data_IF_969372381301
#
_entry.id   IF_969372381301
#
_cell.length_a   1.000
_cell.length_b   1.000
_cell.length_c   1.000
_cell.angle_alpha   90.00
_cell.angle_beta   90.00
_cell.angle_gamma   90.00
#
_symmetry.space_group_name_H-M   'P 1'
#
loop_
_entity.id
_entity.type
_entity.pdbx_description
1 polymer ?
#
# COMPACT_ATOMS: atom_id res chain seq x y z
N UNK A 1 14.99 -18.50 -50.63
CA UNK A 1 14.77 -18.39 -49.28
C UNK A 1 14.11 -17.55 -48.57
N UNK A 2 13.18 -18.14 -47.79
CA UNK A 2 11.60 -17.65 -47.46
C UNK A 2 12.90 -16.27 -45.57
N UNK A 3 12.19 -15.66 -45.86
CA UNK A 3 12.42 -14.80 -44.53
C UNK A 3 11.61 -15.32 -43.24
N UNK A 4 12.30 -15.81 -42.06
CA UNK A 4 12.06 -14.85 -40.79
C UNK A 4 10.39 -15.60 -40.09
N UNK A 5 10.44 -16.40 -39.32
CA UNK A 5 9.49 -16.40 -38.27
C UNK A 5 10.55 -15.82 -36.88
N UNK A 6 10.30 -14.41 -36.25
CA UNK A 6 11.03 -13.85 -35.15
C UNK A 6 10.06 -14.78 -34.05
N UNK A 7 10.45 -15.39 -33.52
CA UNK A 7 9.85 -16.05 -32.19
C UNK A 7 9.43 -14.86 -31.20
N UNK A 8 8.16 -15.39 -31.06
CA UNK A 8 7.16 -13.77 -30.16
C UNK A 8 8.07 -14.10 -28.55
N UNK A 9 9.06 -13.25 -28.48
CA UNK A 9 8.74 -12.98 -27.01
C UNK A 9 8.04 -13.56 -26.23
N UNK A 10 7.83 -14.59 -25.53
CA UNK A 10 7.50 -14.56 -24.07
C UNK A 10 7.26 -13.53 -23.39
N UNK A 11 6.10 -12.64 -22.93
CA UNK A 11 6.29 -11.41 -22.49
C UNK A 11 5.89 -12.27 -20.75
N UNK A 12 7.03 -12.75 -20.15
CA UNK A 12 6.20 -13.25 -18.85
C UNK A 12 5.36 -12.70 -18.21
N UNK A 13 4.57 -13.92 -17.38
CA UNK A 13 3.81 -13.47 -16.42
C UNK A 13 3.79 -12.09 -15.65
N UNK A 14 3.12 -10.64 -15.83
CA UNK A 14 3.50 -9.61 -14.96
C UNK A 14 2.77 -9.70 -13.81
N UNK A 15 2.62 -10.19 -13.00
CA UNK A 15 2.23 -10.59 -11.74
C UNK A 15 2.04 -8.79 -11.00
N UNK A 16 2.40 -7.59 -12.11
CA UNK A 16 2.16 -6.44 -11.96
C UNK A 16 0.57 -5.76 -12.34
N UNK A 17 0.10 -7.02 -13.16
CA UNK A 17 -1.61 -6.54 -13.47
C UNK A 17 -2.38 -7.07 -12.69
N UNK A 18 -2.01 -8.44 -11.79
CA UNK A 18 -2.88 -9.51 -10.66
C UNK A 18 -3.64 -8.51 -9.66
N UNK A 19 -4.74 -9.31 -9.42
CA UNK A 19 -5.09 -8.40 -7.84
C UNK A 19 -4.39 -9.60 -7.11
N UNK A 20 -3.76 -8.99 -6.34
CA UNK A 20 -3.04 -9.16 -5.13
C UNK A 20 -3.21 -9.07 -3.96
N UNK A 21 -3.32 -9.36 -2.69
CA UNK A 21 -3.35 -9.41 -1.12
C UNK A 21 -1.90 -9.80 -0.59
N UNK A 22 -1.18 -8.81 0.59
CA UNK A 22 -0.03 -9.40 1.52
C UNK A 22 -0.29 -8.49 2.43
N UNK A 23 0.01 -9.57 3.54
CA UNK A 23 0.44 -9.30 5.02
C UNK A 23 1.69 -8.69 5.38
N UNK A 24 1.76 -7.49 5.50
CA UNK A 24 2.86 -6.89 5.92
C UNK A 24 2.92 -6.24 6.99
N UNK A 25 3.74 -5.66 8.02
CA UNK A 25 4.48 -5.01 9.42
C UNK A 25 4.78 -3.95 8.89
N UNK A 26 4.44 -3.19 9.11
CA UNK A 26 4.99 -1.32 9.51
C UNK A 26 5.71 -1.29 10.56
N UNK A 27 7.08 -1.13 10.28
CA UNK A 27 7.80 -0.33 11.25
C UNK A 27 7.80 0.96 11.39
N UNK A 28 6.94 1.99 12.33
CA UNK A 28 6.58 3.03 12.42
C UNK A 28 7.92 3.56 12.90
N UNK A 29 8.77 3.59 13.90
CA UNK A 29 9.89 4.12 14.74
C UNK A 29 10.69 4.75 13.70
N UNK A 30 10.93 3.77 13.03
CA UNK A 30 12.29 3.86 11.52
C UNK A 30 11.89 5.19 10.92
N UNK A 31 10.27 5.10 10.60
CA UNK A 31 10.01 6.47 9.85
C UNK A 31 9.73 7.70 9.90
N UNK A 32 9.57 7.84 11.61
CA UNK A 32 9.31 9.23 12.19
C UNK A 32 10.40 9.29 13.14
N UNK A 33 11.23 8.73 13.17
CA UNK A 33 12.65 9.01 13.38
C UNK A 33 13.20 11.05 12.90
N UNK A 34 13.05 11.57 14.18
CA UNK A 34 13.81 13.14 13.81
C UNK A 34 12.89 14.08 13.74
N UNK A 35 11.20 13.24 13.77
CA UNK A 35 9.74 13.78 13.10
C UNK A 35 9.65 14.75 14.36
N UNK A 36 9.40 15.89 14.34
CA UNK A 36 8.87 17.33 15.37
C UNK A 36 7.20 16.31 15.82
N UNK A 37 6.75 16.43 17.52
CA UNK A 37 5.97 15.75 17.61
C UNK A 37 4.55 16.01 17.39
N UNK A 38 3.86 17.41 17.36
CA UNK A 38 2.76 17.30 16.75
C UNK A 38 2.60 17.60 14.80
N UNK A 39 3.71 16.30 14.38
CA UNK A 39 3.84 16.22 12.99
C UNK A 39 3.74 14.57 12.93
N UNK A 40 3.85 13.58 14.19
CA UNK A 40 4.43 12.25 13.59
C UNK A 40 3.59 11.18 13.59
N UNK A 41 1.94 11.55 14.16
CA UNK A 41 1.09 10.47 13.41
C UNK A 41 0.84 11.22 11.87
N UNK A 42 0.36 12.08 11.05
CA UNK A 42 0.11 12.66 10.29
C UNK A 42 1.39 12.46 9.32
N UNK A 43 2.32 12.57 9.38
CA UNK A 43 4.00 11.51 9.10
C UNK A 43 3.50 10.05 8.30
N UNK A 44 3.41 9.44 9.75
CA UNK A 44 2.93 7.92 9.99
C UNK A 44 2.15 7.57 8.66
N UNK A 45 0.99 8.15 8.80
CA UNK A 45 -0.05 8.29 7.43
C UNK A 45 0.66 8.74 6.00
N UNK A 46 1.37 9.25 5.84
CA UNK A 46 2.37 9.49 4.64
C UNK A 46 2.99 8.76 4.27
N UNK A 47 3.69 7.71 5.40
CA UNK A 47 5.04 6.60 5.26
C UNK A 47 3.99 5.41 5.06
N UNK A 48 2.84 5.23 5.50
CA UNK A 48 2.12 3.80 4.98
C UNK A 48 1.38 4.31 3.80
N UNK A 49 0.96 5.40 3.36
CA UNK A 49 0.21 5.92 1.71
C UNK A 49 2.17 5.60 1.07
N UNK A 50 2.90 5.59 1.42
CA UNK A 50 4.39 5.75 0.96
C UNK A 50 4.79 4.27 0.58
N UNK A 51 4.74 3.99 1.68
CA UNK A 51 4.71 1.88 1.76
C UNK A 51 4.07 1.67 0.93
N UNK A 52 2.56 1.62 0.97
CA UNK A 52 1.52 1.03 -0.30
C UNK A 52 2.19 1.21 -1.57
N UNK A 53 2.42 2.63 -1.96
CA UNK A 53 2.44 3.19 -3.43
C UNK A 53 4.05 2.21 -4.08
N UNK A 54 4.54 2.22 -2.49
CA UNK A 54 5.89 1.31 -3.70
C UNK A 54 5.72 0.13 -3.75
N UNK A 55 5.30 -0.27 -2.62
CA UNK A 55 4.85 -2.20 -2.52
C UNK A 55 4.08 -2.57 -3.59
N UNK A 56 2.68 -1.65 -4.07
CA UNK A 56 1.76 -2.19 -4.74
C UNK A 56 2.39 -1.64 -6.31
N UNK A 57 2.75 -0.45 -6.50
CA UNK A 57 2.90 -0.05 -7.35
C UNK A 57 1.71 0.62 -8.41
N UNK A 58 0.70 1.16 -7.31
CA UNK A 58 -0.41 2.04 -7.93
C UNK A 58 -0.81 3.69 -7.45
N UNK A 59 -0.64 4.08 -7.79
CA UNK A 59 -1.29 6.13 -7.56
C UNK A 59 -1.84 5.86 -6.44
N UNK A 60 -3.12 5.69 -7.03
CA UNK A 60 -4.24 5.45 -6.02
C UNK A 60 -4.54 4.37 -4.28
N UNK A 61 -3.93 5.02 -3.98
CA UNK A 61 -3.86 4.28 -2.52
C UNK A 61 -5.05 4.89 -1.27
N UNK A 62 -6.00 4.21 -0.74
CA UNK A 62 -7.02 4.41 -0.12
C UNK A 62 -6.99 3.67 1.30
N UNK A 63 -6.70 4.51 2.30
CA UNK A 63 -6.67 3.65 3.26
C UNK A 63 -7.86 3.69 4.49
N UNK A 64 -7.69 2.39 5.43
CA UNK A 64 -9.29 2.28 5.87
C UNK A 64 -9.18 3.19 7.42
N UNK A 65 -10.35 3.78 7.44
CA UNK A 65 -11.16 4.31 8.17
C UNK A 65 -10.58 3.92 10.15
N UNK A 66 -10.69 2.29 10.05
CA UNK A 66 -9.96 1.79 11.09
C UNK A 66 -8.77 1.67 11.12
N UNK A 67 -7.77 1.70 10.56
CA UNK A 67 -6.40 1.82 10.32
C UNK A 67 -6.03 3.05 10.74
N UNK A 68 -6.54 4.59 9.99
CA UNK A 68 -6.75 5.88 10.80
C UNK A 68 -6.75 5.78 12.10
N UNK A 69 -7.90 5.05 12.84
CA UNK A 69 -8.25 5.27 14.14
C UNK A 69 -7.29 4.53 14.98
N UNK A 70 -6.70 3.40 14.42
CA UNK A 70 -5.53 2.66 15.13
C UNK A 70 -3.98 3.51 15.21
N UNK A 71 -4.07 4.42 14.03
CA UNK A 71 -2.93 5.35 14.17
C UNK A 71 -2.93 6.19 15.14
N UNK A 72 -3.96 6.91 15.36
CA UNK A 72 -4.54 7.49 16.27
C UNK A 72 -5.00 7.52 17.66
N UNK A 73 -5.05 6.54 17.57
CA UNK A 73 -5.47 6.25 19.16
C UNK A 73 -4.67 6.55 20.38
N UNK A 74 -3.46 6.64 20.33
CA UNK A 74 -2.60 7.43 21.17
C UNK A 74 -2.16 8.80 21.17
N UNK A 75 -2.94 9.01 20.06
CA UNK A 75 -2.69 10.65 20.13
C UNK A 75 -1.79 10.92 19.13
N UNK A 76 -1.67 12.77 18.74
CA UNK A 76 -0.13 12.92 18.09
C UNK A 76 1.02 12.55 18.07
N UNK A 77 1.38 12.43 19.35
CA UNK A 77 2.54 12.01 20.01
C UNK A 77 3.19 10.42 19.83
N UNK A 78 2.74 10.01 20.30
CA UNK A 78 3.20 8.54 20.50
C UNK A 78 1.91 7.12 19.67
N UNK A 79 2.69 7.50 18.20
CA UNK A 79 2.18 6.73 16.88
C UNK A 79 2.49 4.68 17.70
N UNK A 80 1.58 4.11 17.61
CA UNK A 80 2.54 2.44 17.15
C UNK A 80 3.57 2.11 16.72
N UNK A 81 4.30 1.28 17.20
CA UNK A 81 5.67 1.11 17.10
C UNK A 81 4.98 0.20 15.81
N UNK A 82 4.55 -0.72 15.76
CA UNK A 82 4.39 -1.83 14.42
C UNK A 82 2.81 -1.75 14.34
N UNK A 83 2.64 -1.55 12.84
CA UNK A 83 1.58 -2.18 12.93
C UNK A 83 1.16 -2.75 11.41
N UNK A 84 0.09 -4.20 11.92
CA UNK A 84 -0.10 -5.09 10.61
C UNK A 84 -0.81 -4.50 10.20
N UNK A 85 -0.70 -4.65 8.62
CA UNK A 85 -1.28 -4.14 7.58
C UNK A 85 -1.56 -5.30 6.36
N UNK A 86 -2.74 -5.49 5.72
CA UNK A 86 -2.90 -5.85 4.72
C UNK A 86 -2.97 -5.08 3.44
N UNK A 87 -2.57 -5.17 2.58
CA UNK A 87 -2.69 -4.43 1.59
C UNK A 87 -2.82 -5.27 0.29
N UNK A 88 -3.81 -5.07 -0.21
CA UNK A 88 -5.09 -5.20 -0.86
C UNK A 88 -4.99 -4.27 -2.76
N UNK A 89 -4.52 -5.08 -3.40
CA UNK A 89 -4.79 -3.75 -4.89
C UNK A 89 -5.74 -4.89 -5.70
N UNK A 90 -7.12 -4.26 -5.52
CA UNK A 90 -8.79 -4.32 -5.94
C UNK A 90 -8.48 -3.61 -8.00
N UNK A 91 -9.45 -4.02 -8.37
CA UNK A 91 -9.74 -3.38 -9.64
C UNK A 91 -10.83 -2.45 -9.54
N UNK A 92 -10.54 -1.16 -10.12
CA UNK A 92 -11.68 -0.33 -9.67
C UNK A 92 -12.94 -0.93 -10.63
N UNK A 93 -13.77 -0.46 -10.57
CA UNK A 93 -15.14 -0.68 -10.98
C UNK A 93 -16.02 0.94 -11.88
N UNK A 94 -15.73 1.92 -11.24
CA UNK A 94 -15.80 3.37 -11.65
C UNK A 94 -15.00 3.98 -12.49
N UNK A 95 -15.87 3.56 -14.01
CA UNK A 95 -15.16 4.08 -15.34
C UNK A 95 -14.56 5.62 -15.40
N UNK A 96 -14.79 6.41 -14.56
CA UNK A 96 -14.40 7.70 -14.31
C UNK A 96 -12.63 7.63 -14.00
N UNK A 97 -12.04 6.76 -13.69
CA UNK A 97 -10.81 6.62 -12.69
C UNK A 97 -9.65 6.59 -13.47
N UNK A 98 -8.62 7.69 -13.96
CA UNK A 98 -7.43 7.43 -14.26
C UNK A 98 -6.94 6.24 -14.40
N UNK A 99 -7.40 5.47 -13.21
CA UNK A 99 -6.44 4.54 -12.76
C UNK A 99 -7.13 3.27 -12.51
N UNK A 100 -6.94 2.15 -13.48
CA UNK A 100 -7.63 0.78 -13.28
C UNK A 100 -7.45 -0.09 -11.79
N UNK A 101 -6.37 0.22 -11.23
CA UNK A 101 -6.13 -0.47 -10.38
C UNK A 101 -6.30 0.57 -8.58
N UNK A 102 -6.68 0.32 -7.84
CA UNK A 102 -6.56 1.24 -6.55
C UNK A 102 -6.14 -0.03 -5.37
N UNK A 103 -5.17 0.28 -4.79
CA UNK A 103 -4.76 -0.30 -3.05
C UNK A 103 -5.84 0.23 -2.26
N UNK A 104 -6.43 -0.59 -1.48
CA UNK A 104 -7.04 -0.91 0.08
C UNK A 104 -6.21 -0.70 0.71
N UNK A 105 -6.25 -0.69 2.30
CA UNK A 105 -5.29 -1.12 3.30
C UNK A 105 -5.91 -0.64 4.45
N UNK A 106 -6.70 -2.08 4.44
CA UNK A 106 -7.12 -2.30 5.81
C UNK A 106 -6.52 -3.10 6.34
N UNK A 107 -6.68 -2.42 7.68
CA UNK A 107 -6.35 -2.82 9.02
C UNK A 107 -6.21 -4.81 9.51
N UNK A 108 -5.34 -5.20 9.57
CA UNK A 108 -5.04 -6.79 9.70
C UNK A 108 -5.92 -6.86 11.10
N UNK A 109 -7.10 -7.47 11.03
CA UNK A 109 -7.94 -8.35 11.98
C UNK A 109 -7.56 -9.19 12.64
N UNK A 110 -6.65 -10.42 11.77
CA UNK A 110 -5.96 -11.58 12.49
C UNK A 110 -5.64 -11.51 13.82
N UNK A 111 -6.33 -11.94 14.95
CA UNK A 111 -6.33 -12.23 15.88
C UNK A 111 -4.89 -12.20 16.91
N UNK A 112 -4.83 -11.39 18.03
CA UNK A 112 -4.93 -12.41 19.07
C UNK A 112 -7.03 -13.24 19.46
#
# INVERSE_FOLDING_TARGET
>A
MAPAKKGGEKKGCSAINEVVTRDYTINNPKRIRGVGIKKRAPRALKEIRKFAKKEMGTPDVRVDIRLNKAVWAKGIRNVSYCIRVRLSRKRNEDEDSPNKLYTLVPMCLSQL
#
